data_IF_371674756123
#
_entry.id   IF_371674756123
#
_cell.length_a   1.000
_cell.length_b   1.000
_cell.length_c   1.000
_cell.angle_alpha   90.00
_cell.angle_beta   90.00
_cell.angle_gamma   90.00
#
_symmetry.space_group_name_H-M   'P 1'
#
loop_
_entity.id
_entity.type
_entity.pdbx_description
1 polymer ?
#
# COMPACT_ATOMS: atom_id res chain seq x y z
N UNK A 1 -21.93 -10.77 -13.45
CA UNK A 1 -21.77 -11.93 -12.36
C UNK A 1 -20.73 -10.95 -11.37
N UNK A 2 -21.50 -11.26 -9.97
CA UNK A 2 -20.40 -11.08 -8.97
C UNK A 2 -19.65 -12.28 -8.55
N UNK A 3 -18.54 -12.10 -8.45
CA UNK A 3 -17.60 -13.01 -8.62
C UNK A 3 -16.65 -12.61 -7.37
N UNK A 4 -16.95 -13.13 -5.57
CA UNK A 4 -16.22 -13.08 -4.61
C UNK A 4 -14.92 -13.85 -4.72
N UNK A 5 -14.02 -13.24 -4.98
CA UNK A 5 -12.44 -14.32 -5.26
C UNK A 5 -11.98 -14.36 -3.94
N UNK A 6 -11.85 -15.05 -2.81
CA UNK A 6 -11.23 -14.78 -1.66
C UNK A 6 -9.87 -15.91 -1.54
N UNK A 7 -8.65 -15.59 -2.19
CA UNK A 7 -7.79 -16.13 -2.00
C UNK A 7 -6.71 -15.93 -0.64
N UNK A 8 -7.34 -17.29 0.66
CA UNK A 8 -6.45 -17.07 1.43
C UNK A 8 -5.34 -18.20 1.01
N UNK A 9 -4.32 -17.67 0.73
CA UNK A 9 -3.27 -18.67 1.03
C UNK A 9 -2.98 -18.92 2.74
N UNK A 10 -2.57 -19.69 3.50
CA UNK A 10 -2.45 -19.70 5.04
C UNK A 10 -0.74 -20.22 4.72
N UNK A 11 -0.19 -19.25 4.49
CA UNK A 11 1.34 -18.94 5.18
C UNK A 11 1.45 -18.63 6.45
N UNK A 12 0.97 -19.82 7.06
CA UNK A 12 1.04 -20.41 8.59
C UNK A 12 2.06 -20.13 9.43
N UNK A 13 1.92 -19.74 10.48
CA UNK A 13 2.72 -20.20 12.16
C UNK A 13 4.20 -20.63 11.56
N UNK A 14 4.34 -21.32 10.63
CA UNK A 14 5.61 -21.74 9.90
C UNK A 14 6.58 -21.10 10.20
N UNK A 15 6.87 -19.61 10.70
CA UNK A 15 7.84 -19.27 10.83
C UNK A 15 8.15 -18.27 11.91
N UNK A 16 6.63 -18.17 12.39
CA UNK A 16 6.64 -17.95 14.10
C UNK A 16 7.55 -17.42 15.00
N UNK A 17 7.34 -16.80 16.18
CA UNK A 17 7.80 -17.10 17.31
C UNK A 17 8.01 -18.51 17.77
N UNK A 18 9.28 -19.33 18.22
CA UNK A 18 9.32 -20.54 18.58
C UNK A 18 9.13 -21.13 17.65
N UNK A 19 8.87 -21.19 16.24
CA UNK A 19 9.04 -21.83 15.00
C UNK A 19 10.78 -22.47 15.01
N UNK A 20 11.20 -24.23 15.01
CA UNK A 20 11.65 -24.67 14.73
C UNK A 20 12.79 -24.12 13.55
N UNK A 21 11.91 -23.91 12.50
CA UNK A 21 12.26 -23.81 11.44
C UNK A 21 13.20 -21.87 11.28
N UNK A 22 12.92 -21.54 12.24
CA UNK A 22 13.53 -19.96 12.11
C UNK A 22 14.93 -19.84 12.38
N UNK A 23 15.39 -19.03 11.53
CA UNK A 23 16.55 -19.06 11.49
C UNK A 23 17.41 -17.97 12.64
N UNK A 24 16.03 -17.00 13.43
CA UNK A 24 16.34 -16.23 14.54
C UNK A 24 16.00 -16.52 16.04
N UNK A 25 17.12 -16.22 16.90
CA UNK A 25 17.42 -16.88 18.27
C UNK A 25 16.06 -16.34 18.81
N UNK A 26 14.51 -17.23 19.09
CA UNK A 26 13.53 -16.74 20.00
C UNK A 26 13.49 -16.32 21.66
N UNK A 27 14.91 -16.69 22.01
CA UNK A 27 15.13 -16.16 23.60
C UNK A 27 15.71 -15.32 23.40
N UNK A 28 16.58 -14.68 22.21
CA UNK A 28 16.97 -13.38 22.45
C UNK A 28 15.52 -12.78 21.94
N UNK A 29 15.03 -13.03 21.10
CA UNK A 29 13.74 -11.83 20.57
C UNK A 29 13.43 -11.78 21.73
N UNK A 30 12.99 -12.79 22.57
CA UNK A 30 11.91 -12.44 23.92
C UNK A 30 12.51 -11.43 24.82
N UNK A 31 14.02 -11.68 24.91
CA UNK A 31 14.35 -10.70 26.09
C UNK A 31 14.75 -9.21 25.30
N UNK A 32 14.86 -9.05 24.13
CA UNK A 32 14.91 -7.68 23.29
C UNK A 32 13.31 -7.18 23.60
N UNK A 33 12.32 -8.16 23.28
CA UNK A 33 10.89 -7.55 23.56
C UNK A 33 10.48 -7.66 25.13
N UNK A 34 11.12 -8.05 26.29
CA UNK A 34 11.37 -7.42 27.25
C UNK A 34 11.84 -6.14 27.92
N UNK A 35 12.88 -5.84 27.41
CA UNK A 35 13.58 -4.60 27.43
C UNK A 35 13.40 -3.67 26.82
N UNK A 36 12.15 -3.58 25.67
CA UNK A 36 11.50 -2.72 24.95
C UNK A 36 10.45 -1.96 26.22
N UNK A 37 9.97 -3.05 26.51
CA UNK A 37 8.69 -3.54 27.49
C UNK A 37 8.52 -2.49 28.81
N UNK A 38 10.08 -2.99 29.46
CA UNK A 38 10.10 -2.36 31.08
C UNK A 38 11.23 -0.31 30.29
N UNK A 39 11.95 -0.75 29.27
CA UNK A 39 12.50 1.29 28.97
C UNK A 39 11.15 1.55 28.83
N UNK A 40 9.99 0.96 27.75
CA UNK A 40 8.09 1.42 27.63
C UNK A 40 8.16 2.39 29.44
N UNK A 41 7.56 1.10 30.15
CA UNK A 41 7.44 1.47 31.70
C UNK A 41 8.09 2.62 32.51
N UNK A 42 9.77 2.45 32.48
CA UNK A 42 10.05 3.29 32.88
C UNK A 42 9.66 4.92 32.63
N UNK A 43 9.50 5.17 31.14
CA UNK A 43 8.61 5.94 30.51
C UNK A 43 7.45 6.49 30.76
N UNK A 44 6.52 5.53 31.05
CA UNK A 44 5.43 5.62 32.14
C UNK A 44 4.34 5.77 30.60
N UNK A 45 5.10 4.87 29.44
CA UNK A 45 4.35 4.46 28.50
C UNK A 45 3.52 3.27 28.80
N UNK A 46 2.27 3.10 28.16
CA UNK A 46 1.25 1.99 28.06
C UNK A 46 1.88 1.01 26.82
N UNK A 47 2.59 0.36 26.71
CA UNK A 47 3.31 -0.47 25.36
C UNK A 47 3.34 -1.76 25.80
N UNK A 48 2.16 -2.43 25.14
CA UNK A 48 2.68 -3.92 25.38
C UNK A 48 2.36 -4.94 24.04
N UNK A 49 3.46 -5.45 23.27
CA UNK A 49 3.74 -5.93 21.69
C UNK A 49 3.80 -7.10 22.33
N UNK A 50 3.33 -7.53 21.00
CA UNK A 50 2.96 -9.14 21.39
C UNK A 50 3.46 -9.87 19.96
N UNK A 51 4.03 -10.88 19.35
CA UNK A 51 4.66 -11.54 18.32
C UNK A 51 3.47 -11.50 17.14
N UNK A 52 3.63 -11.25 15.84
CA UNK A 52 2.76 -11.27 15.00
C UNK A 52 2.33 -12.90 14.57
N UNK A 53 0.93 -13.43 14.79
CA UNK A 53 1.47 -14.77 14.46
C UNK A 53 -0.42 -15.06 13.38
N UNK A 54 -0.17 -14.22 12.33
CA UNK A 54 -1.05 -13.69 11.65
C UNK A 54 -1.28 -14.74 10.72
N UNK A 55 -2.23 -14.85 9.80
CA UNK A 55 -1.80 -15.73 8.39
C UNK A 55 -1.99 -14.39 7.46
N UNK A 56 -1.25 -14.56 6.52
CA UNK A 56 -1.49 -13.96 5.22
C UNK A 56 -2.80 -14.08 4.64
N UNK A 57 -3.57 -12.87 4.38
CA UNK A 57 -4.58 -12.68 3.27
C UNK A 57 -5.03 -11.39 2.40
N UNK A 58 -5.68 -11.94 1.42
CA UNK A 58 -5.62 -11.15 0.04
C UNK A 58 -7.30 -11.42 0.01
N UNK A 59 -8.10 -10.35 0.64
CA UNK A 59 -9.11 -10.07 -0.15
C UNK A 59 -9.47 -9.29 -1.34
N UNK A 60 -10.64 -9.56 -2.20
CA UNK A 60 -11.25 -8.53 -3.85
C UNK A 60 -12.23 -9.07 -3.80
N UNK A 61 -13.28 -7.93 -3.71
CA UNK A 61 -14.43 -8.07 -3.75
C UNK A 61 -14.94 -7.17 -5.43
N UNK A 62 -15.08 -7.35 -6.15
CA UNK A 62 -15.24 -6.87 -7.73
C UNK A 62 -16.86 -6.44 -8.14
N UNK A 63 -17.45 -5.62 -8.20
CA UNK A 63 -18.69 -5.59 -9.44
C UNK A 63 -18.20 -4.68 -10.58
N UNK A 64 -19.48 -5.05 -11.88
CA UNK A 64 -19.48 -4.25 -12.82
C UNK A 64 -20.36 -4.29 -13.43
N UNK A 65 -21.38 -3.35 -14.03
CA UNK A 65 -22.33 -3.15 -14.32
C UNK A 65 -21.69 -2.03 -15.96
N UNK A 66 -22.32 -3.17 -17.09
CA UNK A 66 -22.44 -2.24 -18.37
C UNK A 66 -23.90 -2.13 -18.87
N UNK A 67 -23.73 -0.85 -19.77
CA UNK A 67 -25.64 -0.31 -20.60
C UNK A 67 -25.06 -0.43 -21.72
N UNK A 68 -25.64 -0.91 -22.94
CA UNK A 68 -25.31 -0.59 -24.23
C UNK A 68 -26.54 -0.44 -25.08
N UNK A 69 -26.52 0.78 -25.38
CA UNK A 69 -27.89 1.31 -25.98
C UNK A 69 -27.66 2.15 -27.43
N UNK A 70 -28.56 1.40 -28.44
CA UNK A 70 -28.54 1.85 -29.91
C UNK A 70 -29.42 2.77 -29.98
N UNK A 71 -28.87 4.30 -29.68
CA UNK A 71 -29.86 5.51 -30.01
C UNK A 71 -30.47 5.23 -31.01
N UNK A 72 -29.65 5.04 -32.13
CA UNK A 72 -30.34 4.64 -33.21
C UNK A 72 -29.38 3.86 -34.46
N UNK A 73 -29.66 3.87 -35.46
CA UNK A 73 -29.06 3.20 -37.10
C UNK A 73 -27.08 3.74 -36.87
N UNK A 74 -27.44 4.83 -36.41
CA UNK A 74 -26.68 5.87 -36.73
C UNK A 74 -25.61 5.96 -35.66
N UNK A 75 -26.54 5.41 -34.14
CA UNK A 75 -25.43 6.18 -32.62
C UNK A 75 -25.67 4.86 -31.94
N UNK A 76 -24.58 4.09 -31.44
CA UNK A 76 -24.19 3.16 -30.53
C UNK A 76 -23.52 3.92 -28.95
N UNK A 77 -24.15 4.09 -28.17
CA UNK A 77 -23.53 4.36 -27.02
C UNK A 77 -23.12 3.32 -25.55
N UNK A 78 -22.59 3.14 -24.88
CA UNK A 78 -22.27 2.31 -24.08
C UNK A 78 -21.67 3.13 -22.78
N UNK A 79 -21.51 3.04 -21.29
CA UNK A 79 -21.70 3.21 -20.29
C UNK A 79 -21.32 1.96 -19.71
N UNK A 80 -20.06 1.89 -19.15
CA UNK A 80 -19.52 0.53 -17.62
C UNK A 80 -18.93 1.73 -16.58
N UNK A 81 -20.17 0.99 -15.44
CA UNK A 81 -18.81 1.24 -14.33
C UNK A 81 -18.71 0.39 -13.57
N UNK A 82 -17.50 -0.18 -13.31
CA UNK A 82 -16.50 -0.85 -13.00
C UNK A 82 -16.26 -0.36 -11.17
N UNK A 83 -16.12 -2.00 -9.87
CA UNK A 83 -15.87 -1.66 -8.82
C UNK A 83 -15.09 -2.55 -8.35
N UNK A 84 -13.81 -2.49 -7.79
CA UNK A 84 -13.01 -2.75 -6.94
C UNK A 84 -12.51 -2.55 -5.37
N UNK A 85 -12.84 -3.49 -4.28
CA UNK A 85 -11.88 -3.14 -3.19
C UNK A 85 -11.51 -4.23 -3.02
N UNK A 86 -9.96 -3.75 -2.76
CA UNK A 86 -9.37 -4.74 -2.18
C UNK A 86 -8.25 -4.73 -1.06
N UNK A 87 -8.22 -5.71 -0.42
CA UNK A 87 -7.49 -5.34 0.84
C UNK A 87 -6.38 -6.94 1.25
N UNK A 88 -5.19 -6.52 2.01
CA UNK A 88 -4.39 -7.33 2.06
C UNK A 88 -3.74 -7.12 3.57
N UNK A 89 -3.58 -8.05 4.29
CA UNK A 89 -1.98 -7.55 5.34
C UNK A 89 -0.71 -7.71 4.81
N UNK A 90 0.07 -7.05 5.39
CA UNK A 90 1.44 -6.39 5.18
C UNK A 90 2.26 -6.63 6.30
N UNK A 91 3.60 -6.60 6.13
CA UNK A 91 4.28 -6.37 7.40
C UNK A 91 5.01 -7.99 8.38
N UNK A 92 4.22 -9.01 7.50
CA UNK A 92 4.21 -10.41 8.45
C UNK A 92 5.61 -10.49 8.20
N UNK A 93 6.37 -11.72 9.07
CA UNK A 93 7.69 -11.94 9.17
C UNK A 93 7.81 -13.26 8.25
N UNK A 94 9.44 -13.89 8.71
CA UNK A 94 9.69 -14.69 7.43
C UNK A 94 10.66 -15.49 8.32
N UNK A 95 11.11 -16.75 7.38
CA UNK A 95 12.37 -17.71 8.06
C UNK A 95 13.10 -17.02 8.82
N UNK A 96 13.98 -15.50 8.42
CA UNK A 96 14.59 -14.76 9.16
C UNK A 96 14.18 -13.68 9.84
N UNK A 97 13.05 -13.40 10.35
CA UNK A 97 12.55 -12.26 10.51
C UNK A 97 11.16 -12.08 11.16
N UNK A 98 11.52 -11.72 12.25
CA UNK A 98 10.80 -11.96 13.73
C UNK A 98 10.16 -10.50 13.70
N UNK A 99 8.52 -10.29 13.95
CA UNK A 99 8.18 -9.00 14.08
C UNK A 99 6.71 -8.82 15.20
N UNK A 100 6.64 -7.78 15.76
CA UNK A 100 5.32 -7.49 16.35
C UNK A 100 4.14 -7.26 15.64
N UNK A 101 3.11 -7.58 16.30
CA UNK A 101 1.57 -7.81 15.44
C UNK A 101 1.73 -6.10 15.40
N UNK A 102 2.18 -5.00 15.87
CA UNK A 102 2.11 -3.55 15.36
C UNK A 102 3.10 -3.24 14.07
N UNK A 103 4.12 -4.29 13.77
CA UNK A 103 5.02 -4.05 12.51
C UNK A 103 3.54 -4.52 11.24
N UNK A 104 2.82 -5.18 11.69
CA UNK A 104 1.42 -5.07 10.70
C UNK A 104 0.78 -4.15 9.91
N UNK A 105 0.39 -4.19 9.07
CA UNK A 105 -0.48 -2.70 8.23
C UNK A 105 -1.12 -4.14 7.25
N UNK A 106 -2.84 -3.47 6.77
CA UNK A 106 -3.58 -3.28 6.39
C UNK A 106 -3.49 -2.57 5.39
N UNK A 107 -3.40 -2.82 3.94
CA UNK A 107 -2.97 -2.18 2.67
C UNK A 107 -4.59 -2.32 1.79
N UNK A 108 -5.36 -1.37 2.03
CA UNK A 108 -6.61 -1.58 1.16
C UNK A 108 -6.92 -0.37 0.21
N UNK A 109 -6.82 -0.89 -1.47
CA UNK A 109 -7.01 -0.30 -2.36
C UNK A 109 -8.72 -0.04 -2.91
N UNK A 110 -9.33 0.92 -3.04
CA UNK A 110 -10.61 0.76 -3.79
C UNK A 110 -10.83 1.56 -4.77
N UNK A 111 -11.06 1.17 -6.17
CA UNK A 111 -11.04 1.75 -7.33
C UNK A 111 -12.87 1.57 -7.90
N UNK A 112 -12.77 3.16 -8.65
CA UNK A 112 -14.14 3.18 -9.32
C UNK A 112 -13.72 3.85 -10.75
N UNK A 113 -13.94 2.84 -11.36
CA UNK A 113 -13.97 3.07 -12.80
C UNK A 113 -15.68 3.27 -13.49
N UNK A 114 -15.78 4.38 -13.81
CA UNK A 114 -16.76 4.87 -15.41
C UNK A 114 -16.32 4.90 -16.65
N UNK A 115 -16.67 4.09 -17.69
CA UNK A 115 -16.22 4.65 -19.26
C UNK A 115 -17.38 4.65 -19.49
N UNK A 116 -17.39 5.67 -20.71
CA UNK A 116 -18.59 5.95 -21.79
C UNK A 116 -17.83 6.04 -23.07
N UNK A 117 -18.61 4.97 -23.61
CA UNK A 117 -18.20 5.76 -25.70
C UNK A 117 -19.48 5.90 -26.59
N UNK A 118 -19.53 6.61 -27.44
CA UNK A 118 -20.32 7.38 -28.09
C UNK A 118 -19.16 7.11 -29.55
N UNK A 119 -20.14 5.69 -30.42
CA UNK A 119 -19.88 5.89 -31.45
C UNK A 119 -20.93 6.25 -32.40
N UNK A 120 -20.37 7.09 -33.74
CA UNK A 120 -21.53 7.98 -34.62
C UNK A 120 -21.31 7.72 -35.95
N UNK A 121 -22.25 7.66 -36.63
CA UNK A 121 -22.00 6.93 -38.19
C UNK A 121 -22.59 8.46 -39.00
N UNK A 122 -21.37 9.47 -39.02
CA UNK A 122 -22.74 10.37 -39.69
C UNK A 122 -22.87 10.44 -41.27
N UNK A 123 -22.24 9.19 -41.95
CA UNK A 123 -22.28 9.24 -43.32
C UNK A 123 -21.38 7.92 -43.67
N UNK A 124 -21.67 6.70 -45.00
CA UNK A 124 -20.80 5.51 -45.28
C UNK A 124 -19.42 5.95 -44.77
N UNK A 125 -19.10 7.27 -45.05
CA UNK A 125 -17.27 7.40 -45.23
C UNK A 125 -17.12 8.51 -43.93
N UNK A 126 -17.70 8.93 -43.02
CA UNK A 126 -17.23 9.34 -41.63
C UNK A 126 -18.29 9.12 -40.12
N UNK A 127 -17.10 8.71 -39.76
CA UNK A 127 -17.44 7.88 -38.25
C UNK A 127 -16.70 8.54 -37.37
N UNK A 128 -17.11 8.71 -35.94
CA UNK A 128 -16.54 9.18 -34.96
C UNK A 128 -16.72 8.14 -33.62
N UNK A 129 -15.70 8.05 -32.91
CA UNK A 129 -16.10 7.44 -31.85
C UNK A 129 -15.17 8.18 -30.80
N UNK A 130 -16.29 8.67 -29.97
CA UNK A 130 -15.81 9.86 -28.56
C UNK A 130 -15.92 8.67 -27.24
N UNK A 131 -14.73 9.02 -26.50
CA UNK A 131 -14.56 8.15 -25.19
C UNK A 131 -14.38 9.02 -24.05
N UNK A 132 -14.94 8.72 -23.05
CA UNK A 132 -14.55 9.36 -21.97
C UNK A 132 -14.40 8.31 -20.83
N UNK A 133 -13.63 8.79 -19.97
CA UNK A 133 -13.18 7.70 -18.59
C UNK A 133 -12.95 8.59 -17.37
N UNK A 134 -13.43 7.95 -16.22
CA UNK A 134 -12.99 8.39 -14.69
C UNK A 134 -13.04 7.49 -13.95
N UNK A 135 -11.66 7.55 -13.54
CA UNK A 135 -11.14 6.48 -12.42
C UNK A 135 -10.45 7.18 -11.31
N UNK A 136 -11.46 6.57 -10.06
CA UNK A 136 -11.04 6.63 -8.81
C UNK A 136 -9.93 6.24 -8.18
N UNK A 137 -8.73 6.51 -7.60
CA UNK A 137 -8.87 5.22 -6.74
C UNK A 137 -8.14 5.69 -5.32
N UNK A 138 -8.34 5.00 -4.06
CA UNK A 138 -7.86 5.60 -2.72
C UNK A 138 -6.76 4.29 -2.14
N UNK A 139 -6.26 4.46 -2.10
CA UNK A 139 -4.74 3.50 -2.04
C UNK A 139 -4.65 3.91 0.12
N UNK A 140 -5.35 2.99 0.89
CA UNK A 140 -4.79 3.62 2.20
C UNK A 140 -3.69 2.71 2.71
N UNK A 141 -3.23 2.69 4.28
CA UNK A 141 -2.47 2.14 4.40
C UNK A 141 -2.75 1.95 6.31
N UNK A 142 -3.37 1.14 6.70
CA UNK A 142 -3.47 1.01 8.24
C UNK A 142 -3.10 0.51 9.12
N UNK A 143 -1.82 1.22 9.68
CA UNK A 143 -1.07 0.78 10.58
C UNK A 143 -1.63 0.41 12.00
N UNK A 144 -0.55 -0.06 12.89
CA UNK A 144 -0.90 -0.46 14.24
C UNK A 144 -0.59 0.79 15.15
N UNK A 145 -0.23 0.57 16.17
CA UNK A 145 -0.27 1.54 17.35
C UNK A 145 0.99 2.20 17.00
N UNK A 146 1.06 3.70 17.40
CA UNK A 146 2.03 4.67 17.14
C UNK A 146 3.36 4.74 17.99
N UNK A 147 4.23 4.04 17.49
CA UNK A 147 5.66 3.67 17.99
C UNK A 147 6.49 3.44 17.13
N UNK A 148 8.13 3.59 17.34
CA UNK A 148 8.87 3.71 16.66
C UNK A 148 9.14 2.29 15.85
N UNK A 149 10.03 2.76 14.95
CA UNK A 149 10.44 0.94 14.36
C UNK A 149 11.60 0.90 14.76
N UNK A 150 11.85 -0.47 15.11
CA UNK A 150 12.85 -0.74 16.15
C UNK A 150 13.38 -2.28 15.12
N UNK A 151 14.95 -2.13 14.40
CA UNK A 151 15.31 -3.29 13.97
C UNK A 151 16.68 -4.03 14.89
N UNK A 152 16.52 -5.14 15.39
CA UNK A 152 18.40 -5.56 15.63
C UNK A 152 18.26 -6.98 14.95
N UNK A 153 19.68 -6.69 14.33
CA UNK A 153 20.24 -7.68 13.38
C UNK A 153 21.16 -8.64 14.10
N UNK A 154 21.32 -9.51 13.54
CA UNK A 154 22.31 -10.79 13.94
C UNK A 154 21.87 -11.28 15.23
N UNK A 155 20.50 -11.80 15.57
CA UNK A 155 19.45 -12.01 16.51
C UNK A 155 19.68 -13.79 15.77
N UNK A 156 20.71 -14.29 16.44
CA UNK A 156 21.16 -15.92 15.48
C UNK A 156 21.36 -15.39 14.35
N UNK A 157 20.40 -15.81 13.38
CA UNK A 157 20.64 -15.94 11.92
C UNK A 157 20.04 -15.10 11.37
N UNK A 158 19.39 -14.36 11.83
CA UNK A 158 18.21 -13.38 11.54
C UNK A 158 18.06 -12.11 12.35
N UNK A 159 16.71 -11.47 11.77
CA UNK A 159 16.49 -10.28 12.74
C UNK A 159 15.22 -10.43 13.47
N UNK A 160 14.66 -9.33 14.59
CA UNK A 160 13.99 -9.07 15.20
C UNK A 160 13.47 -7.32 14.96
N UNK A 161 12.26 -7.35 14.60
CA UNK A 161 11.50 -5.88 14.40
C UNK A 161 10.45 -5.50 15.73
N UNK A 162 10.71 -4.95 16.72
CA UNK A 162 9.60 -4.51 17.16
C UNK A 162 8.91 -3.04 16.76
N UNK A 163 8.05 -2.71 17.21
CA UNK A 163 7.20 -1.33 16.42
C UNK A 163 6.62 -1.47 15.32
N UNK A 164 6.40 -0.05 14.51
CA UNK A 164 5.60 0.08 13.84
C UNK A 164 6.56 -0.10 12.25
N UNK A 165 5.69 -0.82 11.36
CA UNK A 165 6.83 -0.39 9.68
C UNK A 165 6.70 0.45 9.40
N UNK A 166 8.04 1.29 9.17
CA UNK A 166 8.58 3.03 8.92
C UNK A 166 8.05 3.46 8.38
N UNK A 167 7.17 2.79 7.40
CA UNK A 167 6.67 3.53 5.54
C UNK A 167 5.28 3.58 5.95
N UNK A 168 4.31 3.01 6.77
CA UNK A 168 2.68 2.83 6.38
C UNK A 168 2.01 3.41 7.29
N UNK A 169 2.84 3.94 8.47
CA UNK A 169 1.88 4.93 9.11
C UNK A 169 1.33 6.02 9.20
N UNK A 170 2.12 6.87 7.77
CA UNK A 170 1.38 7.69 7.20
C UNK A 170 1.59 7.87 5.93
N UNK A 171 1.08 7.05 5.25
CA UNK A 171 0.99 6.42 3.49
C UNK A 171 -0.35 6.38 3.16
N UNK A 172 -0.88 7.04 2.19
CA UNK A 172 -2.03 6.91 1.30
C UNK A 172 -2.26 7.72 0.07
N UNK A 173 -2.77 7.24 -0.78
CA UNK A 173 -2.74 8.03 -2.16
C UNK A 173 -3.92 8.01 -2.78
N UNK A 174 -4.67 9.07 -2.90
CA UNK A 174 -5.68 9.49 -3.66
C UNK A 174 -5.37 9.61 -5.14
N UNK A 175 -6.51 9.46 -5.99
CA UNK A 175 -6.22 9.83 -7.42
C UNK A 175 -7.52 10.14 -7.99
N UNK A 176 -7.55 10.82 -8.91
CA UNK A 176 -8.94 11.22 -9.47
C UNK A 176 -8.29 11.23 -11.01
N UNK A 177 -8.57 10.43 -12.03
CA UNK A 177 -7.73 10.71 -13.12
C UNK A 177 -9.14 10.77 -14.46
N UNK A 178 -9.51 11.85 -15.10
CA UNK A 178 -10.26 12.25 -16.29
C UNK A 178 -9.56 11.90 -17.91
N UNK A 179 -9.95 11.19 -18.61
CA UNK A 179 -9.39 10.50 -19.67
C UNK A 179 -10.93 10.79 -20.81
N UNK A 180 -9.95 12.59 -21.31
CA UNK A 180 -11.27 11.98 -22.89
C UNK A 180 -10.37 11.87 -24.28
N UNK A 181 -11.15 11.06 -25.26
CA UNK A 181 -10.44 10.83 -26.20
C UNK A 181 -11.49 10.65 -27.45
N UNK A 182 -11.43 11.84 -28.38
CA UNK A 182 -11.95 11.81 -29.82
C UNK A 182 -10.93 11.25 -30.94
N UNK A 183 -12.21 10.70 -31.73
CA UNK A 183 -11.30 9.97 -33.48
C UNK A 183 -12.79 10.17 -34.26
N UNK A 184 -11.79 10.59 -35.36
CA UNK A 184 -12.83 11.60 -36.51
C UNK A 184 -12.35 10.69 -37.60
N UNK A 185 -12.63 9.42 -38.18
CA UNK A 185 -12.46 8.40 -39.17
C UNK A 185 -13.39 8.94 -40.67
N UNK A 186 -12.45 9.36 -41.82
CA UNK A 186 -12.88 10.06 -43.03
C UNK A 186 -12.18 8.76 -44.14
N UNK A 187 -12.80 7.87 -44.62
CA UNK A 187 -12.67 6.71 -45.65
C UNK A 187 -12.74 7.97 -47.13
N UNK A 188 -12.02 7.70 -47.65
CA UNK A 188 -11.70 8.53 -49.12
C UNK A 188 -11.42 7.78 -50.24
N UNK A 189 -12.07 7.07 -51.20
CA UNK A 189 -11.40 5.96 -52.09
C UNK A 189 -10.47 5.15 -51.16
N UNK A 190 -9.76 4.51 -51.83
CA UNK A 190 -8.92 3.57 -50.75
C UNK A 190 -8.32 3.75 -49.49
N UNK A 191 -8.32 4.96 -49.41
CA UNK A 191 -7.47 5.76 -47.94
C UNK A 191 -8.86 5.95 -46.96
N UNK A 192 -8.10 5.40 -45.78
CA UNK A 192 -8.53 6.09 -44.39
C UNK A 192 -7.48 7.22 -43.46
N UNK A 193 -8.38 8.29 -43.30
CA UNK A 193 -7.88 9.11 -42.83
C UNK A 193 -8.60 9.56 -41.31
N UNK A 194 -7.45 9.16 -39.84
CA UNK A 194 -8.13 9.49 -38.56
C UNK A 194 -7.64 10.90 -37.94
N UNK A 195 -8.20 11.54 -37.26
CA UNK A 195 -7.78 12.29 -37.05
C UNK A 195 -8.43 12.28 -35.59
N UNK A 196 -7.70 12.39 -34.32
CA UNK A 196 -8.30 12.04 -32.62
C UNK A 196 -7.13 13.26 -31.70
N UNK A 197 -7.94 13.06 -31.16
CA UNK A 197 -7.41 13.95 -29.81
C UNK A 197 -7.20 12.79 -28.29
N UNK A 198 -6.44 12.98 -27.72
CA UNK A 198 -6.29 12.44 -25.95
C UNK A 198 -6.01 13.37 -25.10
N UNK A 199 -6.80 13.46 -24.57
CA UNK A 199 -6.35 14.48 -23.10
C UNK A 199 -6.56 13.83 -21.66
N UNK A 200 -5.94 13.75 -20.78
CA UNK A 200 -5.89 13.34 -19.62
C UNK A 200 -6.05 14.69 -18.55
N UNK A 201 -6.60 14.63 -17.41
CA UNK A 201 -6.04 14.95 -16.43
C UNK A 201 -6.64 14.29 -14.99
N UNK A 202 -5.13 14.97 -14.25
CA UNK A 202 -4.98 13.83 -13.01
C UNK A 202 -5.08 14.90 -11.59
N UNK A 203 -5.90 14.32 -11.12
CA UNK A 203 -5.69 15.06 -9.16
C UNK A 203 -5.01 13.69 -8.51
N UNK A 204 -4.13 13.97 -7.79
CA UNK A 204 -4.04 13.21 -6.66
C UNK A 204 -3.47 14.34 -5.17
N UNK A 205 -3.50 13.11 -4.42
CA UNK A 205 -3.28 13.57 -3.05
C UNK A 205 -2.33 12.34 -2.69
N UNK A 206 -0.86 12.48 -2.83
CA UNK A 206 0.27 11.79 -1.93
C UNK A 206 0.80 12.02 -0.48
N UNK A 207 -0.03 11.27 0.16
CA UNK A 207 0.51 11.27 2.15
C UNK A 207 2.01 10.46 1.93
N UNK A 208 3.05 10.91 2.06
CA UNK A 208 3.73 9.94 2.37
C UNK A 208 5.06 10.32 3.32
N UNK A 209 4.87 9.52 4.53
CA UNK A 209 6.08 10.34 5.85
C UNK A 209 6.68 9.22 6.30
N UNK A 210 7.57 8.97 5.95
CA UNK A 210 8.50 7.53 6.68
C UNK A 210 9.41 8.05 7.81
N UNK A 211 9.02 7.06 8.85
CA UNK A 211 9.32 7.06 9.86
C UNK A 211 9.23 7.87 11.36
N UNK A 212 7.80 8.10 10.64
CA UNK A 212 7.11 9.52 11.47
C UNK A 212 7.54 9.57 12.96
N UNK A 213 7.46 8.43 13.37
CA UNK A 213 7.95 8.19 14.98
C UNK A 213 9.14 7.64 14.85
N UNK A 214 10.25 8.09 14.13
CA UNK A 214 11.41 7.24 14.26
C UNK A 214 11.94 5.81 13.65
N UNK A 215 13.10 5.48 13.08
CA UNK A 215 13.31 4.19 12.66
C UNK A 215 14.67 4.16 13.31
N UNK A 216 15.10 3.17 14.21
CA UNK A 216 16.29 2.59 14.66
C UNK A 216 16.86 1.44 13.97
N UNK A 217 18.09 1.28 13.84
CA UNK A 217 18.59 -0.11 13.49
C UNK A 217 20.04 -0.61 14.21
N UNK A 218 20.07 -1.61 15.09
CA UNK A 218 21.34 -1.84 15.50
C UNK A 218 21.99 -3.28 14.82
N UNK A 219 22.81 -3.77 15.38
CA UNK A 219 23.97 -4.60 13.92
C UNK A 219 23.82 -5.75 15.18
N UNK A 220 23.18 -5.52 16.05
CA UNK A 220 24.06 -6.82 17.55
C UNK A 220 22.66 -6.73 18.64
N UNK A 221 21.84 -7.61 18.93
CA UNK A 221 21.79 -7.96 20.57
C UNK A 221 22.49 -7.31 21.41
N UNK A 222 23.55 -7.30 21.39
CA UNK A 222 24.55 -6.45 22.37
C UNK A 222 24.78 -5.24 22.66
N UNK A 223 24.62 -4.21 21.08
CA UNK A 223 24.47 -2.93 21.07
C UNK A 223 23.08 -2.81 21.44
N UNK A 224 21.68 -3.37 21.32
CA UNK A 224 20.87 -2.88 21.51
C UNK A 224 20.45 -3.20 22.95
N UNK A 225 20.99 -3.69 23.74
CA UNK A 225 20.95 -4.21 25.23
C UNK A 225 21.70 -2.93 25.58
N UNK A 226 22.75 -2.41 25.52
CA UNK A 226 23.81 -1.51 25.84
C UNK A 226 23.10 -0.28 25.69
N UNK A 227 22.64 0.11 24.53
CA UNK A 227 21.73 1.32 24.67
C UNK A 227 20.98 1.37 25.46
N UNK A 228 19.67 0.41 25.87
CA UNK A 228 18.85 0.50 26.67
C UNK A 228 19.00 0.62 27.75
N UNK A 229 19.77 -0.35 28.00
CA UNK A 229 20.71 -0.47 30.03
C UNK A 229 20.89 0.78 29.76
N UNK A 230 21.38 1.96 29.24
CA UNK A 230 22.01 3.07 29.32
C UNK A 230 23.86 2.68 29.62
N UNK A 231 24.28 1.30 29.50
CA UNK A 231 25.72 1.13 29.48
C UNK A 231 26.56 1.74 28.34
N UNK A 232 25.93 1.73 27.13
CA UNK A 232 26.76 2.58 26.36
C UNK A 232 25.95 4.19 26.05
N UNK A 233 26.62 5.25 24.79
CA UNK A 233 25.12 5.92 24.15
C UNK A 233 25.03 5.44 23.01
N UNK A 234 23.93 6.72 21.86
CA UNK A 234 23.56 6.32 21.13
C UNK A 234 24.75 6.02 19.85
N UNK A 235 25.77 5.82 20.33
CA UNK A 235 27.05 5.40 19.04
C UNK A 235 26.83 3.70 18.62
N UNK A 236 26.25 3.23 19.52
CA UNK A 236 26.06 1.51 18.80
C UNK A 236 24.74 1.35 18.09
N UNK A 237 23.95 2.91 17.91
CA UNK A 237 22.58 2.44 16.95
C UNK A 237 23.18 2.58 15.52
N UNK A 238 23.22 1.87 15.13
CA UNK A 238 23.70 1.58 13.56
C UNK A 238 23.00 2.55 12.56
N UNK A 239 21.79 3.16 12.84
CA UNK A 239 21.43 3.86 11.96
C UNK A 239 20.12 4.86 12.66
N UNK A 240 19.57 5.65 12.54
CA UNK A 240 18.76 6.20 12.73
C UNK A 240 18.07 7.44 12.05
N UNK A 241 16.54 7.07 11.59
CA UNK A 241 15.98 7.81 10.49
C UNK A 241 14.78 8.40 11.34
N UNK A 242 14.20 9.44 10.85
CA UNK A 242 12.67 10.71 11.37
C UNK A 242 12.32 11.27 10.38
N UNK A 243 11.06 11.48 9.91
CA UNK A 243 10.66 12.05 8.72
C UNK A 243 10.23 13.58 9.96
N UNK A 244 11.05 14.83 9.78
CA UNK A 244 10.45 15.94 10.31
C UNK A 244 9.39 16.62 9.25
N UNK A 245 8.01 17.10 9.67
CA UNK A 245 7.56 17.70 9.21
C UNK A 245 7.77 19.21 9.14
N UNK A 246 8.79 19.69 8.93
CA UNK A 246 9.48 21.16 8.47
C UNK A 246 8.18 21.66 7.95
N UNK A 247 8.19 23.57 7.66
CA UNK A 247 7.00 23.85 6.98
C UNK A 247 7.69 24.15 5.93
N UNK A 248 7.93 23.31 5.12
CA UNK A 248 7.83 23.10 3.77
C UNK A 248 6.36 23.83 3.34
N UNK A 249 6.09 25.00 2.86
CA UNK A 249 4.88 25.80 2.00
C UNK A 249 5.77 25.46 0.88
N UNK A 250 5.58 23.67 -0.17
CA UNK A 250 4.75 23.51 -1.30
C UNK A 250 3.83 24.00 -1.60
N UNK A 251 4.27 26.04 -2.31
CA UNK A 251 3.56 25.57 -3.57
C UNK A 251 4.19 25.36 -5.07
N UNK A 252 3.14 24.31 -5.47
CA UNK A 252 3.38 23.76 -6.58
C UNK A 252 2.91 24.86 -7.50
N UNK A 253 2.97 25.88 -7.89
CA UNK A 253 2.34 26.30 -9.29
C UNK A 253 2.43 25.35 -10.49
N UNK A 254 1.35 25.00 -10.91
CA UNK A 254 1.15 24.52 -11.96
C UNK A 254 0.87 25.63 -13.15
#
# INVERSE_FOLDING_TARGET
>A
MTGVQTCALPISTQYGYGSENAKFDSDVAQQIMDAIVDLAQRQGLDYHPSWANEDKYEKSNKASVKLDWNINEFNKFSIRWSYVDAKRNLGLGSISSLYTTNHLYEFQSKTHTLAAELQSRFSPSLNNEARFSYVRVRDQRTSGAAAPSIVVSNVGKGSVGIGNEGYSMANGLDQDVYTFEDNLTWLRGSHAFTFGTHNEVYKFTNLFLPNLYGAYTFNSPQDFFDVVNGTADGSKIASYAVTQIGRASCRERV
#
